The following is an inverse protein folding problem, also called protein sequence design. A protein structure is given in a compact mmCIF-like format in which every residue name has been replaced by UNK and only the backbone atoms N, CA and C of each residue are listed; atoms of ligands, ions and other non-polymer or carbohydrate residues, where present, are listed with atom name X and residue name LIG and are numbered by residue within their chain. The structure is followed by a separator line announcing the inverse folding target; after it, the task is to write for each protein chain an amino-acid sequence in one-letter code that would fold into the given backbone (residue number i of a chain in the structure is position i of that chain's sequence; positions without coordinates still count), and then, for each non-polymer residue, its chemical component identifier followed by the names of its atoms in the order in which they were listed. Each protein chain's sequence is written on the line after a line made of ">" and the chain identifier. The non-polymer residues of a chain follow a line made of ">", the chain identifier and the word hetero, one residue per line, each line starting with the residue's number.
data_IF_910672020765
#
_entry.id   IF_910672020765
#
_cell.length_a   1.000
_cell.length_b   1.000
_cell.length_c   1.000
_cell.angle_alpha   90.00
_cell.angle_beta   90.00
_cell.angle_gamma   90.00
#
_symmetry.space_group_name_H-M   'P 1'
#
loop_
_entity.id
_entity.type
_entity.pdbx_description
1 polymer ?
#
# COMPACT_ATOMS: atom_id res chain seq x y z
N UNK A 1 68.04 -36.73 13.69
CA UNK A 1 66.37 -37.55 12.96
C UNK A 1 65.56 -37.22 13.82
N UNK A 2 64.66 -36.18 13.21
CA UNK A 2 63.66 -35.82 14.34
C UNK A 2 62.58 -36.59 13.23
N UNK A 3 61.40 -37.45 14.18
CA UNK A 3 60.45 -38.28 13.68
C UNK A 3 59.27 -37.34 13.76
N UNK A 4 58.50 -36.87 13.13
CA UNK A 4 57.33 -35.82 13.61
C UNK A 4 55.92 -36.82 13.28
N UNK A 5 55.63 -36.90 14.10
CA UNK A 5 54.22 -37.72 14.48
C UNK A 5 52.92 -36.88 13.61
N UNK A 6 52.83 -36.92 12.91
CA UNK A 6 50.79 -37.47 11.64
C UNK A 6 49.66 -37.28 12.60
N UNK A 7 49.26 -36.85 13.34
CA UNK A 7 47.96 -36.75 13.72
C UNK A 7 46.88 -36.29 12.36
N UNK A 8 45.71 -37.51 12.58
CA UNK A 8 45.02 -37.38 11.37
C UNK A 8 43.56 -37.34 12.16
N UNK A 9 43.27 -35.87 12.39
CA UNK A 9 42.40 -35.71 12.62
C UNK A 9 40.82 -36.18 12.00
N UNK A 10 40.18 -37.36 12.35
CA UNK A 10 38.95 -37.44 11.61
C UNK A 10 37.73 -37.33 12.01
N UNK A 11 37.21 -36.07 11.16
CA UNK A 11 35.79 -35.40 11.48
C UNK A 11 35.01 -36.22 10.97
N UNK A 12 34.46 -36.66 12.00
CA UNK A 12 32.83 -37.34 12.06
C UNK A 12 32.08 -36.28 11.63
N UNK A 13 31.17 -36.58 9.79
CA UNK A 13 30.02 -35.84 9.74
C UNK A 13 28.89 -36.31 10.74
N UNK A 14 28.12 -35.85 10.92
CA UNK A 14 27.17 -36.24 11.90
C UNK A 14 26.02 -36.35 10.20
N UNK A 15 24.84 -37.22 10.57
CA UNK A 15 24.15 -37.44 9.29
C UNK A 15 23.39 -35.93 9.20
N UNK A 16 23.00 -35.85 8.17
CA UNK A 16 22.06 -34.44 7.79
C UNK A 16 20.71 -34.69 8.31
N UNK A 17 19.99 -34.52 8.68
CA UNK A 17 18.22 -35.43 9.33
C UNK A 17 17.76 -34.74 7.90
N UNK A 18 16.64 -35.37 7.63
CA UNK A 18 15.98 -35.26 6.09
C UNK A 18 15.56 -33.41 6.56
N UNK A 19 15.44 -33.22 5.41
CA UNK A 19 14.90 -31.56 5.28
C UNK A 19 13.43 -31.63 4.94
N UNK A 20 12.74 -31.31 5.60
CA UNK A 20 11.20 -31.96 5.22
C UNK A 20 11.13 -30.70 3.96
N UNK A 21 9.96 -31.11 3.07
CA UNK A 21 9.99 -30.72 2.06
C UNK A 21 9.44 -29.40 1.93
N UNK A 22 9.57 -28.01 0.81
CA UNK A 22 9.17 -27.15 1.12
C UNK A 22 7.78 -27.17 0.72
N UNK A 23 6.85 -25.99 2.12
CA UNK A 23 5.52 -25.55 2.16
C UNK A 23 5.25 -25.59 0.90
N UNK A 24 3.80 -26.10 -0.19
CA UNK A 24 3.68 -25.25 -1.15
C UNK A 24 3.18 -23.76 -1.29
N UNK A 25 3.65 -23.25 -2.06
CA UNK A 25 3.45 -21.37 -2.70
C UNK A 25 2.55 -21.56 -2.04
N UNK A 26 2.41 -20.61 -1.13
CA UNK A 26 0.43 -20.31 -0.58
C UNK A 26 0.06 -19.47 -2.01
N UNK A 27 -1.27 -19.29 -2.12
CA UNK A 27 -2.18 -19.42 -3.14
C UNK A 27 -1.78 -17.12 -3.80
N UNK A 28 -1.59 -16.67 -4.67
CA UNK A 28 -0.92 -15.67 -4.72
C UNK A 28 -2.33 -14.68 -4.96
N UNK A 29 -2.63 -13.70 -4.57
CA UNK A 29 -4.12 -12.80 -4.28
C UNK A 29 -4.40 -12.61 -6.06
N UNK A 30 -5.00 -11.96 -6.10
CA UNK A 30 -5.71 -11.18 -7.37
C UNK A 30 -4.23 -10.04 -7.83
N UNK A 31 -3.74 -9.88 -8.77
CA UNK A 31 -3.01 -8.72 -9.25
C UNK A 31 -3.44 -8.19 -10.38
N UNK A 32 -3.86 -6.78 -10.04
CA UNK A 32 -4.02 -5.80 -11.29
C UNK A 32 -3.52 -4.58 -11.28
N UNK A 33 -3.39 -4.46 -12.40
CA UNK A 33 -2.03 -3.37 -13.39
C UNK A 33 -2.73 -2.46 -13.98
N UNK A 34 -2.75 -0.94 -13.49
CA UNK A 34 -3.43 0.25 -13.82
C UNK A 34 -3.34 0.31 -15.10
N UNK A 35 -1.77 -0.07 -15.99
CA UNK A 35 -1.01 0.19 -17.43
C UNK A 35 -1.75 -0.85 -18.04
N UNK A 36 -2.28 -1.96 -17.50
CA UNK A 36 -2.98 -3.01 -18.22
C UNK A 36 -4.64 -2.37 -17.88
N UNK A 37 -5.30 -1.26 -17.78
CA UNK A 37 -6.71 -0.83 -17.75
C UNK A 37 -7.33 -2.06 -17.14
N UNK A 38 -6.41 -2.68 -15.58
CA UNK A 38 -6.94 -3.32 -15.00
C UNK A 38 -7.71 -1.76 -14.41
N UNK A 39 -8.52 -1.53 -13.91
CA UNK A 39 -9.17 -0.72 -12.73
C UNK A 39 -10.06 -1.09 -11.53
N UNK A 40 -10.68 -2.65 -11.72
CA UNK A 40 -11.09 -3.19 -10.80
C UNK A 40 -10.50 -4.14 -9.93
N UNK A 41 -10.42 -4.08 -8.26
CA UNK A 41 -10.43 -5.18 -7.73
C UNK A 41 -11.25 -5.92 -6.91
N UNK A 42 -10.99 -7.03 -6.67
CA UNK A 42 -12.28 -7.73 -5.51
C UNK A 42 -10.85 -8.17 -4.57
N UNK A 43 -11.24 -7.42 -3.11
CA UNK A 43 -9.76 -7.88 -2.29
C UNK A 43 -10.59 -8.99 -1.69
N UNK A 44 -9.88 -10.05 -1.33
CA UNK A 44 -10.13 -11.36 -0.78
C UNK A 44 -10.57 -10.85 0.84
N UNK A 45 -11.64 -11.74 1.16
CA UNK A 45 -11.76 -12.25 2.41
C UNK A 45 -10.89 -12.91 2.81
N UNK A 46 -9.97 -12.48 4.15
CA UNK A 46 -9.27 -13.68 5.06
C UNK A 46 -9.77 -13.26 6.20
N UNK A 47 -9.44 -14.52 7.18
CA UNK A 47 -9.31 -14.26 8.71
C UNK A 47 -8.23 -14.96 8.67
N UNK A 48 -7.28 -13.63 9.14
CA UNK A 48 -6.36 -13.52 9.94
C UNK A 48 -6.08 -12.40 10.88
N UNK A 49 -4.76 -13.16 11.77
CA UNK A 49 -4.17 -11.96 12.87
C UNK A 49 -3.38 -11.02 12.07
N UNK A 50 -3.48 -9.71 12.31
CA UNK A 50 -2.15 -8.81 11.90
C UNK A 50 -1.78 -7.74 12.95
N UNK A 51 -0.64 -7.76 12.83
CA UNK A 51 0.32 -6.40 13.81
C UNK A 51 0.42 -5.49 12.71
N UNK A 52 -0.41 -4.42 13.20
CA UNK A 52 -0.03 -3.02 12.29
C UNK A 52 1.26 -2.25 12.88
N UNK A 53 1.88 -2.78 12.08
CA UNK A 53 4.12 -2.51 12.58
C UNK A 53 4.64 -1.79 11.17
N UNK A 54 3.93 -1.55 10.31
CA UNK A 54 4.38 -1.16 9.22
C UNK A 54 4.94 -2.10 8.39
N UNK A 55 5.34 -3.15 8.57
CA UNK A 55 5.74 -4.64 8.19
C UNK A 55 4.58 -5.15 7.26
N UNK A 56 5.29 -5.86 6.11
CA UNK A 56 4.22 -6.73 5.34
C UNK A 56 4.82 -8.16 5.03
N UNK A 57 4.96 -8.61 6.32
CA UNK A 57 5.64 -9.81 6.28
C UNK A 57 4.75 -10.91 6.71
N UNK A 58 3.40 -10.94 7.25
CA UNK A 58 2.43 -11.95 7.26
C UNK A 58 1.98 -12.60 6.35
N UNK A 59 1.67 -13.77 6.58
CA UNK A 59 1.18 -14.75 5.24
C UNK A 59 -0.20 -13.81 4.34
N UNK A 60 -1.03 -13.07 5.06
CA UNK A 60 -2.19 -12.86 4.47
C UNK A 60 -1.66 -11.92 3.37
N UNK A 61 -0.70 -11.29 3.54
CA UNK A 61 -0.29 -10.02 2.53
C UNK A 61 0.27 -10.70 1.52
N UNK A 62 0.17 -12.00 1.50
CA UNK A 62 0.82 -12.63 0.08
C UNK A 62 -0.59 -13.19 -0.71
N UNK A 63 -1.29 -13.31 0.22
CA UNK A 63 -2.74 -13.71 -0.37
C UNK A 63 -4.19 -12.67 -0.85
N UNK A 64 -2.85 -11.50 0.07
CA UNK A 64 -3.81 -9.93 -0.80
C UNK A 64 -4.25 -9.58 -1.98
N UNK A 65 -5.25 -8.98 -2.73
CA UNK A 65 -4.87 -8.21 -3.79
C UNK A 65 -3.80 -7.43 -3.88
N UNK A 66 -2.84 -7.55 -5.11
CA UNK A 66 -2.10 -6.27 -5.66
C UNK A 66 -2.80 -5.69 -6.68
N UNK A 67 -2.26 -4.09 -6.47
CA UNK A 67 -2.97 -3.03 -7.19
C UNK A 67 -1.48 -2.33 -7.81
N UNK A 68 -0.96 -2.29 -8.53
CA UNK A 68 0.27 -1.95 -9.12
C UNK A 68 -0.13 -0.86 -10.26
N UNK A 69 1.23 -0.15 -11.02
CA UNK A 69 0.91 0.58 -12.52
C UNK A 69 -0.12 1.60 -12.25
N UNK A 70 0.21 2.40 -11.02
CA UNK A 70 -0.22 3.70 -10.99
C UNK A 70 0.32 4.80 -12.27
N UNK A 71 -1.15 5.79 -12.39
CA UNK A 71 -1.08 6.54 -13.13
C UNK A 71 -0.76 8.09 -12.47
N UNK A 72 -0.05 9.11 -12.60
CA UNK A 72 -0.48 10.30 -12.27
C UNK A 72 -1.59 11.19 -12.76
N UNK A 73 -2.03 11.79 -11.83
CA UNK A 73 -2.80 12.93 -11.55
C UNK A 73 -2.66 14.39 -12.05
N UNK A 74 -1.22 14.69 -11.96
CA UNK A 74 -1.18 15.92 -12.33
C UNK A 74 0.46 15.58 -12.67
N UNK A 75 1.26 16.72 -13.06
CA UNK A 75 -0.14 17.38 -13.78
C UNK A 75 -0.16 17.00 -15.65
N UNK A 76 0.20 15.74 -15.59
CA UNK A 76 -0.75 15.06 -17.02
C UNK A 76 -1.58 13.61 -16.45
N UNK A 77 -2.69 13.80 -16.54
CA UNK A 77 -3.23 13.11 -16.19
C UNK A 77 -3.40 11.77 -17.36
N UNK A 78 -3.05 10.14 -16.29
CA UNK A 78 -3.06 9.36 -17.30
C UNK A 78 -1.62 8.17 -17.42
N UNK A 79 -0.52 9.62 -17.83
CA UNK A 79 0.70 8.96 -17.73
C UNK A 79 1.25 8.44 -16.67
N UNK A 80 1.95 7.23 -16.84
CA UNK A 80 2.87 6.52 -15.97
C UNK A 80 3.54 7.09 -14.92
N UNK A 81 3.20 7.04 -13.20
CA UNK A 81 3.88 7.79 -12.34
C UNK A 81 5.88 7.55 -12.44
N UNK A 82 6.20 8.51 -11.99
CA UNK A 82 7.72 7.94 -12.24
C UNK A 82 8.22 7.73 -11.46
N UNK A 83 7.77 6.97 -10.37
CA UNK A 83 8.06 6.60 -8.96
C UNK A 83 6.89 5.37 -8.96
N UNK A 84 7.33 4.07 -8.58
CA UNK A 84 6.82 2.86 -8.42
C UNK A 84 5.93 2.87 -6.69
N UNK A 85 4.67 2.84 -7.20
CA UNK A 85 3.71 2.18 -5.85
C UNK A 85 2.78 1.08 -6.07
N UNK A 86 2.81 0.09 -4.79
CA UNK A 86 2.76 -1.03 -4.73
C UNK A 86 1.41 -1.30 -3.61
N UNK A 87 0.16 -1.40 -4.02
CA UNK A 87 -0.68 -1.28 -2.57
C UNK A 87 -1.24 -2.76 -2.95
N UNK A 88 -1.40 -3.33 -1.57
CA UNK A 88 -2.00 -5.03 -1.03
C UNK A 88 -3.39 -4.56 -0.58
N UNK A 89 -4.39 -5.13 -0.66
CA UNK A 89 -6.00 -4.77 0.13
C UNK A 89 -6.28 -6.43 0.08
N UNK A 90 -6.70 -6.19 1.07
CA UNK A 90 -7.85 -7.31 1.69
C UNK A 90 -8.79 -7.22 3.32
N UNK A 91 -9.60 -7.96 2.95
CA UNK A 91 -10.04 -7.61 4.09
C UNK A 91 -10.74 -8.67 4.95
N UNK A 92 -10.85 -8.63 6.29
CA UNK A 92 -11.59 -9.82 7.42
C UNK A 92 -13.28 -9.15 7.72
N UNK A 93 -13.81 -10.03 8.67
CA UNK A 93 -15.36 -9.69 8.56
C UNK A 93 -15.40 -8.32 9.45
N UNK A 94 -14.51 -7.55 9.75
CA UNK A 94 -14.44 -6.18 10.71
C UNK A 94 -13.57 -5.05 10.06
N UNK A 95 -12.63 -5.59 9.42
CA UNK A 95 -12.04 -4.39 9.15
C UNK A 95 -11.20 -4.58 7.60
N UNK A 96 -11.25 -3.62 6.79
CA UNK A 96 -9.99 -3.67 5.36
C UNK A 96 -8.56 -3.20 5.96
N UNK A 97 -7.76 -3.82 4.95
CA UNK A 97 -6.33 -3.58 5.44
C UNK A 97 -5.75 -3.26 3.96
N UNK A 98 -4.98 -2.31 4.37
CA UNK A 98 -4.00 -1.57 3.34
C UNK A 98 -2.41 -1.82 3.55
N UNK A 99 -2.14 -2.42 2.57
CA UNK A 99 -0.29 -2.35 2.74
C UNK A 99 0.18 -1.57 1.91
N UNK A 100 1.02 -0.50 2.19
CA UNK A 100 1.17 0.59 0.53
C UNK A 100 2.95 0.50 1.08
N UNK A 101 3.26 0.21 -0.25
CA UNK A 101 4.94 0.33 -0.52
C UNK A 101 5.01 1.37 -1.66
N UNK A 102 5.46 2.55 -1.46
CA UNK A 102 5.57 3.60 -2.34
C UNK A 102 7.23 3.42 -2.25
N UNK A 103 7.61 3.75 -3.11
CA UNK A 103 9.20 4.17 -3.65
C UNK A 103 9.51 5.01 -4.70
N UNK A 104 10.61 5.50 -3.94
CA UNK A 104 10.97 6.79 -4.16
C UNK A 104 12.69 6.92 -3.82
N UNK A 105 13.11 7.63 -4.85
CA UNK A 105 15.03 7.83 -4.63
C UNK A 105 15.44 8.35 -3.21
N UNK A 106 16.36 7.42 -2.83
CA UNK A 106 16.77 8.05 -0.78
C UNK A 106 16.77 9.61 -0.64
N UNK A 107 16.38 9.76 -0.14
CA UNK A 107 16.33 10.97 0.54
C UNK A 107 15.26 12.48 0.02
N UNK A 108 14.26 11.76 -0.81
CA UNK A 108 13.43 13.02 -1.50
C UNK A 108 12.75 12.91 -0.90
N UNK A 109 12.13 11.85 0.08
CA UNK A 109 10.75 11.76 0.98
C UNK A 109 10.49 12.92 1.86
N UNK A 110 9.57 13.92 1.88
CA UNK A 110 9.05 14.96 2.77
C UNK A 110 8.50 14.41 3.79
N UNK A 111 8.58 14.60 4.81
CA UNK A 111 7.70 14.38 5.83
C UNK A 111 7.69 15.16 7.02
N UNK A 112 7.19 15.76 8.07
CA UNK A 112 7.27 16.47 9.49
C UNK A 112 6.31 15.68 10.48
N UNK A 113 6.73 15.58 11.79
CA UNK A 113 5.83 15.16 12.61
C UNK A 113 4.64 16.39 12.65
N UNK A 114 4.01 16.31 13.03
CA UNK A 114 2.84 17.35 13.14
C UNK A 114 1.63 16.69 13.69
N UNK A 115 0.85 17.63 14.31
CA UNK A 115 -0.60 17.76 14.86
C UNK A 115 -1.64 16.82 13.95
N UNK A 116 -2.43 16.08 14.25
CA UNK A 116 -3.48 15.19 13.04
C UNK A 116 -3.56 16.22 12.28
N UNK A 117 -4.50 16.16 10.75
CA UNK A 117 -4.76 17.08 10.21
C UNK A 117 -3.82 18.49 9.43
N UNK A 118 -2.60 17.72 9.91
CA UNK A 118 -1.31 18.89 9.78
C UNK A 118 -0.47 18.44 8.70
N UNK A 119 -1.06 18.03 8.04
CA UNK A 119 -0.10 17.45 6.12
C UNK A 119 -0.39 17.26 5.29
N UNK A 120 -0.84 18.68 4.80
CA UNK A 120 -1.32 18.95 3.64
C UNK A 120 -0.48 19.49 2.38
N UNK A 121 0.86 19.40 2.59
CA UNK A 121 2.10 19.73 1.93
C UNK A 121 3.22 19.09 1.55
N UNK A 122 2.78 17.80 2.48
CA UNK A 122 3.82 16.53 2.54
C UNK A 122 3.70 15.69 1.64
N UNK A 123 4.38 14.29 1.22
CA UNK A 123 4.11 13.22 0.79
C UNK A 123 3.26 12.62 1.74
N UNK A 124 1.86 12.08 1.04
CA UNK A 124 1.07 11.55 1.76
C UNK A 124 0.99 10.25 1.11
N UNK A 125 0.09 9.27 1.76
CA UNK A 125 -1.08 8.61 0.93
C UNK A 125 -2.05 8.58 1.51
N UNK A 126 -3.31 8.90 0.31
CA UNK A 126 -4.64 9.47 0.55
C UNK A 126 -5.50 7.70 -0.09
N UNK A 127 -6.36 7.43 0.90
CA UNK A 127 -7.60 6.64 0.39
C UNK A 127 -8.85 6.93 0.72
N UNK A 128 -9.53 6.78 -0.78
CA UNK A 128 -11.01 7.26 -0.93
C UNK A 128 -11.84 5.88 -0.68
N UNK A 129 -12.77 6.31 0.25
CA UNK A 129 -13.52 4.87 0.37
C UNK A 129 -15.09 6.03 0.51
N UNK A 130 -16.05 5.38 -0.70
CA UNK A 130 -17.12 5.67 -0.97
C UNK A 130 -18.24 5.07 -0.28
N UNK A 131 -18.13 5.44 0.93
CA UNK A 131 -18.88 4.60 2.26
C UNK A 131 -20.72 4.72 1.74
N UNK A 132 -21.25 6.38 1.01
CA UNK A 132 -22.54 6.66 0.84
C UNK A 132 -23.23 6.22 -0.33
N UNK A 133 -22.34 5.22 -0.80
CA UNK A 133 -22.73 4.33 -2.40
C UNK A 133 -23.85 5.64 -3.20
N UNK A 134 -23.53 6.34 -3.32
CA UNK A 134 -23.67 8.21 -4.04
C UNK A 134 -22.91 8.28 -5.01
N UNK A 135 -21.48 7.80 -5.26
CA UNK A 135 -20.63 8.22 -6.09
C UNK A 135 -19.82 10.00 -5.97
N UNK A 136 -20.63 10.81 -5.16
CA UNK A 136 -20.53 11.98 -4.63
C UNK A 136 -19.93 12.34 -3.37
N UNK A 137 -19.93 11.55 -2.85
CA UNK A 137 -19.15 11.70 -1.01
C UNK A 137 -18.33 10.90 -1.28
N UNK A 138 -16.96 10.96 -0.40
CA UNK A 138 -15.73 9.49 -0.02
C UNK A 138 -14.88 10.04 1.03
N UNK A 139 -14.96 8.99 1.99
CA UNK A 139 -14.41 9.09 3.22
C UNK A 139 -12.76 9.19 2.63
N UNK A 140 -12.19 10.44 3.20
CA UNK A 140 -10.64 10.43 2.88
C UNK A 140 -10.01 9.95 4.06
N UNK A 141 -8.82 9.23 4.15
CA UNK A 141 -7.93 8.78 5.10
C UNK A 141 -6.76 9.30 4.65
N UNK A 142 -5.58 9.57 5.00
CA UNK A 142 -4.64 10.43 4.89
C UNK A 142 -3.36 9.58 5.80
N UNK A 143 -2.39 9.97 5.29
CA UNK A 143 -0.74 9.49 5.95
C UNK A 143 0.29 9.66 5.62
N UNK A 144 0.49 10.37 6.23
CA UNK A 144 2.38 10.76 5.95
C UNK A 144 3.22 9.74 5.65
N UNK A 145 4.78 9.42 5.51
CA UNK A 145 5.84 8.96 6.07
C UNK A 145 6.15 8.64 7.45
N UNK A 146 5.93 9.23 8.50
CA UNK A 146 6.00 9.44 9.63
C UNK A 146 4.75 9.40 10.24
N UNK A 147 3.52 8.74 9.81
CA UNK A 147 2.67 8.00 10.48
C UNK A 147 1.59 9.32 11.22
N UNK A 148 2.09 10.53 10.65
CA UNK A 148 1.06 11.62 11.01
C UNK A 148 -0.57 11.39 10.10
N UNK A 149 -1.67 11.21 10.81
CA UNK A 149 -2.92 10.68 10.14
C UNK A 149 -3.65 12.24 10.08
N UNK A 150 -4.77 12.26 8.75
CA UNK A 150 -5.15 13.51 8.65
C UNK A 150 -6.57 12.59 8.15
N UNK A 151 -7.90 12.76 8.25
CA UNK A 151 -9.14 12.37 7.33
C UNK A 151 -10.10 13.42 7.58
N UNK A 152 -11.09 12.97 6.49
CA UNK A 152 -12.56 13.98 6.55
C UNK A 152 -12.87 13.23 5.40
N UNK A 153 -13.72 14.32 4.47
CA UNK A 153 -15.20 13.68 3.76
C UNK A 153 -14.46 14.65 2.50
N UNK A 154 -14.49 14.18 1.55
CA UNK A 154 -14.25 14.97 0.06
C UNK A 154 -16.09 14.80 -0.05
N UNK A 155 -16.35 15.84 -0.72
CA UNK A 155 -17.82 16.08 -1.48
C UNK A 155 -17.54 16.62 -2.77
N UNK A 156 -18.08 15.56 -4.00
CA UNK A 156 -18.13 16.27 -5.45
C UNK A 156 -19.38 17.65 -5.09
N UNK A 157 -18.11 18.56 -5.33
CA UNK A 157 -19.28 20.20 -5.84
C UNK A 157 -19.71 19.72 -7.42
N UNK A 158 -21.03 18.94 -7.71
CA UNK A 158 -20.79 19.26 -9.06
C UNK A 158 -20.74 21.04 -10.09
N UNK A 159 -19.72 21.22 -10.79
CA UNK A 159 -19.81 21.98 -11.45
C UNK A 159 -20.86 22.21 -12.50
N UNK A 160 -22.46 23.13 -12.03
CA UNK A 160 -23.51 23.33 -13.12
C UNK A 160 -22.73 24.47 -13.87
N UNK A 161 -22.11 23.98 -14.59
CA UNK A 161 -21.88 24.73 -16.12
C UNK A 161 -21.77 24.27 -16.96
N UNK A 162 -22.81 24.46 -17.81
CA UNK A 162 -22.80 23.88 -19.16
C UNK A 162 -21.74 25.06 -20.49
N UNK A 163 -21.04 24.14 -20.61
CA UNK A 163 -20.16 24.32 -22.12
C UNK A 163 -18.96 23.78 -21.95
N UNK A 164 -18.97 22.88 -22.83
CA UNK A 164 -17.41 22.48 -23.49
C UNK A 164 -16.91 21.60 -22.55
N UNK A 165 -16.28 20.30 -22.80
CA UNK A 165 -15.91 19.23 -22.63
C UNK A 165 -13.91 19.97 -23.01
N UNK A 166 -13.33 21.14 -22.38
CA UNK A 166 -12.23 21.74 -22.22
C UNK A 166 -11.85 20.81 -20.83
N UNK A 167 -10.35 20.02 -21.25
CA UNK A 167 -10.17 19.03 -20.22
C UNK A 167 -9.23 20.32 -19.30
N UNK A 168 -9.67 20.79 -18.49
CA UNK A 168 -9.48 21.45 -17.21
C UNK A 168 -9.39 20.47 -15.59
N UNK A 169 -8.21 20.02 -15.57
CA UNK A 169 -8.29 19.11 -14.30
C UNK A 169 -9.12 19.94 -12.89
N UNK A 170 -9.94 19.72 -13.14
CA UNK A 170 -10.95 20.10 -11.62
C UNK A 170 -9.53 20.02 -10.74
N UNK A 171 -8.76 20.86 -9.71
CA UNK A 171 -8.67 20.79 -8.67
C UNK A 171 -9.39 19.91 -8.06
N UNK A 172 -8.83 19.02 -7.57
CA UNK A 172 -9.45 18.43 -6.28
C UNK A 172 -9.66 18.76 -5.07
N UNK A 173 -10.78 19.44 -4.75
CA UNK A 173 -11.06 19.93 -3.80
C UNK A 173 -10.65 19.26 -2.32
N UNK A 174 -10.47 20.44 -1.86
CA UNK A 174 -9.70 19.77 -0.38
C UNK A 174 -11.22 19.12 0.54
N UNK A 175 -10.65 18.20 1.16
CA UNK A 175 -11.42 17.29 1.94
C UNK A 175 -11.90 18.34 2.94
N UNK A 176 -12.79 18.06 3.98
CA UNK A 176 -13.88 18.71 5.37
C UNK A 176 -13.34 17.65 6.26
N UNK A 177 -11.92 18.71 6.90
CA UNK A 177 -11.28 17.23 7.84
C UNK A 177 -11.61 17.59 9.35
N UNK A 178 -13.48 18.27 9.46
CA UNK A 178 -14.09 18.59 10.59
C UNK A 178 -14.47 17.13 11.42
N UNK A 179 -14.84 15.57 10.59
CA UNK A 179 -14.94 14.66 10.86
C UNK A 179 -13.82 14.16 11.35
N UNK A 180 -13.53 13.44 12.85
CA UNK A 180 -12.06 12.43 13.01
C UNK A 180 -12.53 10.96 12.86
N UNK A 181 -11.84 10.15 12.22
CA UNK A 181 -12.31 8.56 12.33
C UNK A 181 -10.93 8.21 12.70
N UNK A 182 -11.22 7.22 13.53
CA UNK A 182 -10.11 6.38 13.99
C UNK A 182 -9.87 4.83 13.03
N UNK A 183 -8.75 5.23 12.38
CA UNK A 183 -7.96 3.98 11.35
C UNK A 183 -6.76 3.27 11.36
#
# INVERSE_FOLDING_TARGET
>A
MIVGAFMIAALLQAPLAPQAPPAPPLAQGPVQSGRERQLEVRPPRLEADIVVDGKLDEPAWQRAAVLSGFSQFAPQDGVPAADSTQVRVWYSPTAIYFGIRAFQPAGTVRATLADRDKISSEDQVQILLGTFHDHRQATVLMLNPLGVQADGILVEKGTLSGGGFTGQLAARESPDLSPDYVF
#
